data_IF_605628082170
#
_entry.id   IF_605628082170
#
_cell.length_a   1.000
_cell.length_b   1.000
_cell.length_c   1.000
_cell.angle_alpha   90.00
_cell.angle_beta   90.00
_cell.angle_gamma   90.00
#
_symmetry.space_group_name_H-M   'P 1'
#
loop_
_entity.id
_entity.type
_entity.pdbx_description
1 polymer ?
#
# COMPACT_ATOMS: atom_id res chain seq x y z
N UNK A 1 1.74 -19.60 7.29
CA UNK A 1 2.25 -18.65 8.38
C UNK A 1 1.26 -17.73 8.62
N UNK A 2 1.05 -17.87 9.70
CA UNK A 2 -0.52 -16.06 9.98
C UNK A 2 0.46 -15.64 10.35
N UNK A 3 -0.25 -14.69 10.12
CA UNK A 3 0.09 -13.22 10.52
C UNK A 3 -0.65 -12.08 11.25
N UNK A 4 -0.08 -10.94 12.59
CA UNK A 4 -0.95 -10.72 13.32
C UNK A 4 -1.72 -9.85 11.86
N UNK A 5 -3.26 -9.42 12.60
CA UNK A 5 -3.78 -8.34 11.66
C UNK A 5 -4.04 -7.18 12.70
N UNK A 6 -4.30 -5.85 12.12
CA UNK A 6 -5.18 -4.67 13.11
C UNK A 6 -6.16 -5.01 12.87
N UNK A 7 -6.63 -3.82 13.95
CA UNK A 7 -7.58 -3.68 14.58
C UNK A 7 -8.31 -3.07 12.62
N UNK A 8 -8.09 -2.97 11.71
CA UNK A 8 -8.65 -2.55 10.71
C UNK A 8 -8.67 -4.06 9.61
N UNK A 9 -7.53 -5.36 10.15
CA UNK A 9 -8.10 -6.66 9.57
C UNK A 9 -7.29 -6.35 8.33
N UNK A 10 -6.25 -5.69 8.47
CA UNK A 10 -4.82 -5.95 7.48
C UNK A 10 -3.59 -6.79 8.44
N UNK A 11 -3.28 -7.09 7.63
CA UNK A 11 -2.21 -8.36 8.00
C UNK A 11 -0.58 -7.55 8.11
N UNK A 12 0.03 -7.23 9.60
CA UNK A 12 1.38 -6.92 9.43
C UNK A 12 2.58 -7.89 9.55
N UNK A 13 2.63 -7.14 8.13
CA UNK A 13 3.74 -8.43 7.29
C UNK A 13 5.55 -7.42 7.95
N UNK A 14 6.60 -8.56 7.82
CA UNK A 14 7.94 -7.64 8.27
C UNK A 14 8.14 -7.08 7.34
N UNK A 15 8.91 -6.49 8.04
CA UNK A 15 9.75 -4.88 6.83
C UNK A 15 10.57 -5.54 5.38
N UNK A 16 11.24 -6.64 5.63
CA UNK A 16 11.22 -7.27 4.26
C UNK A 16 10.37 -8.13 3.19
N UNK A 17 9.50 -8.31 3.50
CA UNK A 17 8.13 -9.23 3.09
C UNK A 17 7.43 -7.92 1.57
N UNK A 18 7.71 -8.42 0.81
CA UNK A 18 7.21 -7.72 -0.41
C UNK A 18 5.50 -7.60 -0.50
N UNK A 19 4.67 -8.51 0.05
CA UNK A 19 3.34 -8.33 0.30
C UNK A 19 2.89 -6.78 0.61
N UNK A 20 3.70 -6.25 1.83
CA UNK A 20 3.18 -4.72 2.60
C UNK A 20 3.53 -4.07 1.11
N UNK A 21 4.22 -4.12 0.68
CA UNK A 21 3.71 -3.42 -0.77
C UNK A 21 2.36 -3.29 -1.66
N UNK A 22 2.07 -4.16 -1.81
CA UNK A 22 0.50 -4.53 -2.15
C UNK A 22 -0.46 -4.19 -1.39
N UNK A 23 0.16 -4.37 -0.06
CA UNK A 23 -1.02 -3.24 1.14
C UNK A 23 -0.77 -2.21 1.26
N UNK A 24 0.22 -1.69 1.17
CA UNK A 24 0.04 0.08 1.17
C UNK A 24 -0.77 0.14 -0.36
N UNK A 25 0.01 -0.15 -1.44
CA UNK A 25 -0.85 0.18 -2.66
C UNK A 25 -2.91 -0.37 -2.41
N UNK A 26 -3.21 -1.24 -2.30
CA UNK A 26 -4.40 -1.16 -1.85
C UNK A 26 -5.02 -0.49 -1.13
N UNK A 27 -4.16 0.01 0.16
CA UNK A 27 -4.57 1.18 0.86
C UNK A 27 -4.64 2.35 -0.11
N UNK A 28 -4.05 2.90 -1.06
CA UNK A 28 -3.85 3.89 -1.54
C UNK A 28 -5.59 3.99 -2.56
N UNK A 29 -5.67 2.42 -2.68
CA UNK A 29 -6.95 2.72 -3.47
C UNK A 29 -8.58 3.04 -2.60
N UNK A 30 -8.13 1.89 -1.86
CA UNK A 30 -9.35 2.30 -0.74
C UNK A 30 -9.73 3.43 -0.04
N UNK A 31 -8.94 3.91 0.46
CA UNK A 31 -9.11 5.61 1.58
C UNK A 31 -9.53 6.01 0.32
N UNK A 32 -10.60 7.23 1.27
CA UNK A 32 -11.12 8.55 0.38
C UNK A 32 -10.09 9.68 0.39
N UNK A 33 -9.30 9.21 1.68
CA UNK A 33 -8.10 10.58 1.49
C UNK A 33 -6.97 9.87 2.44
N UNK A 34 -6.16 8.97 0.98
CA UNK A 34 -4.87 8.13 1.79
C UNK A 34 -4.26 9.65 1.87
N UNK A 35 -3.77 9.86 2.98
CA UNK A 35 -2.81 10.59 3.23
C UNK A 35 -1.10 10.02 3.84
N UNK A 36 -0.59 10.38 3.78
CA UNK A 36 0.75 9.66 4.92
C UNK A 36 0.14 8.79 6.40
N UNK A 37 -0.80 10.19 6.95
CA UNK A 37 -0.89 9.77 8.26
C UNK A 37 -2.21 8.81 8.31
N UNK A 38 -3.36 8.57 7.46
CA UNK A 38 -4.43 7.82 7.42
C UNK A 38 -3.36 6.41 6.88
N UNK A 39 -2.60 6.48 5.70
CA UNK A 39 -2.37 5.02 4.91
C UNK A 39 -1.48 4.65 6.67
N UNK A 40 -0.62 5.25 7.57
CA UNK A 40 0.41 4.60 8.66
C UNK A 40 -0.79 3.81 9.45
N UNK A 41 -2.02 4.97 9.66
CA UNK A 41 -2.74 4.04 10.75
C UNK A 41 -3.64 2.78 10.19
N UNK A 42 -4.10 3.06 9.21
CA UNK A 42 -4.87 2.06 8.14
C UNK A 42 -4.38 0.35 8.07
N UNK A 43 -2.89 0.92 7.38
CA UNK A 43 -1.98 -0.61 6.93
C UNK A 43 -0.71 -0.97 8.55
N UNK A 44 -0.63 -0.11 9.23
CA UNK A 44 0.35 0.02 10.43
C UNK A 44 1.93 0.26 10.10
N UNK A 45 2.17 0.62 9.15
CA UNK A 45 3.63 0.46 8.29
C UNK A 45 4.02 1.77 9.03
N UNK A 46 5.11 1.62 8.91
CA UNK A 46 6.51 3.45 9.70
C UNK A 46 5.82 3.98 8.33
N UNK A 47 6.04 5.11 9.25
CA UNK A 47 5.52 6.31 8.55
C UNK A 47 6.80 6.70 7.14
N UNK A 48 8.26 7.08 8.08
CA UNK A 48 9.20 7.02 7.45
C UNK A 48 10.13 5.87 6.21
N UNK A 49 8.68 4.72 5.91
CA UNK A 49 9.32 4.06 4.90
C UNK A 49 7.68 4.56 3.52
N UNK A 50 7.27 4.86 3.99
CA UNK A 50 5.98 5.27 2.90
C UNK A 50 6.48 5.65 1.36
N UNK A 51 6.88 6.77 1.89
CA UNK A 51 7.66 7.36 0.65
C UNK A 51 8.33 6.33 -0.17
N UNK A 52 9.44 5.40 0.50
CA UNK A 52 10.84 4.46 -0.56
C UNK A 52 9.67 3.62 -0.37
N UNK A 53 8.96 2.98 -0.15
CA UNK A 53 7.83 1.82 -0.73
C UNK A 53 6.76 1.98 -2.26
N UNK A 54 6.81 3.67 -1.85
CA UNK A 54 5.56 3.80 -3.48
C UNK A 54 6.81 4.21 -4.43
N UNK A 55 8.19 4.79 -4.06
CA UNK A 55 9.18 4.55 -5.34
C UNK A 55 9.08 3.41 -5.88
N UNK A 56 9.41 1.97 -4.74
CA UNK A 56 9.71 0.84 -5.01
C UNK A 56 7.80 -0.04 -5.86
N UNK A 57 7.33 0.70 -5.20
CA UNK A 57 5.85 0.55 -6.50
C UNK A 57 5.87 1.06 -7.89
N UNK A 58 6.60 2.42 -7.90
CA UNK A 58 6.59 2.95 -9.12
C UNK A 58 8.04 1.94 -10.05
N UNK A 59 9.08 2.03 -9.62
CA UNK A 59 10.14 1.17 -10.01
C UNK A 59 10.08 -0.34 -10.10
N UNK A 60 9.24 -1.00 -9.57
CA UNK A 60 9.37 -2.79 -9.28
C UNK A 60 8.10 -3.48 -10.29
N UNK A 61 6.95 -2.17 -10.37
CA UNK A 61 6.02 -2.73 -10.75
C UNK A 61 5.46 -1.74 -11.51
N UNK A 62 6.00 -1.22 -12.07
CA UNK A 62 5.27 -0.16 -13.07
C UNK A 62 3.99 0.69 -13.08
N UNK A 63 3.75 1.02 -11.33
CA UNK A 63 2.80 1.51 -10.85
C UNK A 63 2.66 2.99 -11.10
N UNK A 64 2.12 3.66 -11.70
CA UNK A 64 1.87 5.72 -11.36
C UNK A 64 1.36 5.94 -10.64
N UNK A 65 2.12 6.52 -9.24
CA UNK A 65 1.15 6.88 -8.07
C UNK A 65 1.31 8.42 -7.69
N UNK A 66 0.45 9.49 -7.83
CA UNK A 66 0.77 10.71 -7.97
C UNK A 66 0.42 11.28 -6.27
N UNK A 67 0.94 12.34 -6.18
CA UNK A 67 1.00 13.27 -4.60
C UNK A 67 0.56 14.47 -5.09
N UNK A 68 -0.78 14.43 -4.68
CA UNK A 68 -1.25 16.26 -4.75
C UNK A 68 -1.55 16.87 -3.25
N UNK A 69 -0.52 17.22 -2.52
CA UNK A 69 -0.21 18.06 -1.58
C UNK A 69 -0.12 17.03 -0.60
N UNK A 70 -1.11 16.37 0.08
CA UNK A 70 -0.83 14.90 0.78
C UNK A 70 -1.32 14.32 0.39
N UNK A 71 -1.99 13.86 0.02
CA UNK A 71 -2.91 12.51 -0.83
C UNK A 71 -2.19 12.20 -1.70
N UNK A 72 -2.34 10.49 -1.59
CA UNK A 72 -1.83 10.26 -3.04
C UNK A 72 -2.58 9.45 -4.05
N UNK A 73 -2.62 9.35 -5.53
CA UNK A 73 -3.92 8.68 -6.25
C UNK A 73 -2.99 7.58 -6.94
N UNK A 74 -3.82 6.86 -7.37
CA UNK A 74 -2.88 6.00 -8.30
C UNK A 74 -3.62 6.09 -10.09
N UNK A 75 -2.65 6.44 -10.69
CA UNK A 75 -2.82 7.10 -12.32
C UNK A 75 -3.04 6.05 -12.68
N UNK A 76 -2.19 5.14 -12.73
CA UNK A 76 -2.15 3.45 -13.47
C UNK A 76 -1.41 2.32 -12.79
N UNK A 77 -1.97 1.28 -12.52
CA UNK A 77 -1.85 0.15 -11.96
C UNK A 77 -0.11 -0.49 -12.73
N UNK A 78 -0.02 0.03 -13.69
CA UNK A 78 1.03 -0.54 -14.46
C UNK A 78 0.41 -1.73 -15.57
N UNK A 79 1.25 -2.79 -16.20
CA UNK A 79 1.27 -3.90 -16.79
C UNK A 79 1.16 -4.83 -16.05
N UNK A 80 1.84 -4.89 -15.25
CA UNK A 80 2.71 -6.18 -13.79
C UNK A 80 1.76 -6.96 -13.14
N UNK A 81 0.80 -5.74 -12.23
CA UNK A 81 0.03 -5.98 -11.32
C UNK A 81 -1.76 -5.59 -11.69
N UNK A 82 -2.52 -7.19 -11.28
CA UNK A 82 -4.21 -7.19 -11.54
C UNK A 82 -4.17 -6.28 -9.91
N UNK A 83 -5.03 -4.99 -10.35
CA UNK A 83 -6.12 -4.64 -9.64
C UNK A 83 -6.53 -5.34 -8.10
N UNK A 84 -7.35 -6.05 -9.36
CA UNK A 84 -8.20 -7.40 -7.81
C UNK A 84 -7.83 -8.47 -7.01
N UNK A 85 -6.26 -8.50 -7.33
CA UNK A 85 -5.30 -9.76 -6.83
C UNK A 85 -4.76 -8.92 -5.55
N UNK A 86 -4.70 -7.74 -5.81
CA UNK A 86 -3.21 -6.18 -4.98
C UNK A 86 -4.52 -6.26 -3.99
N UNK A 87 -5.82 -6.11 -4.06
CA UNK A 87 -6.64 -5.85 -2.90
C UNK A 87 -7.15 -6.61 -2.40
N UNK A 88 -7.12 -7.75 -2.68
CA UNK A 88 -7.17 -9.38 -1.38
C UNK A 88 -6.05 -9.13 -0.44
N UNK A 89 -5.06 -8.52 -0.44
CA UNK A 89 -4.11 -8.43 0.19
C UNK A 89 -4.28 -7.73 1.52
N UNK A 90 -5.34 -6.99 1.38
CA UNK A 90 -5.84 -6.12 2.50
C UNK A 90 -7.00 -6.99 3.29
N UNK A 91 -7.23 -7.99 3.02
CA UNK A 91 -8.04 -9.11 4.04
C UNK A 91 -7.38 -10.59 4.40
N UNK A 92 -6.60 -10.73 5.02
CA UNK A 92 -5.76 -11.63 5.13
C UNK A 92 -6.09 -13.25 4.76
#
# INVERSE_FOLDING_TARGET
>A
MEFEVNEYGVPQYPRSDARKLLVLLAAIDCLEKPTLVTLTRFTGQNKGTINADVERLREQFGVQIDKEGAVYSIRSWGEVLKKGGVKKCLRG
#
